data_IF_375638892218
#
_entry.id   IF_375638892218
#
_cell.length_a   1.000
_cell.length_b   1.000
_cell.length_c   1.000
_cell.angle_alpha   90.00
_cell.angle_beta   90.00
_cell.angle_gamma   90.00
#
_symmetry.space_group_name_H-M   'P 1'
#
loop_
_entity.id
_entity.type
_entity.pdbx_description
1 polymer ?
#
# COMPACT_ATOMS: atom_id res chain seq x y z
N UNK A 1 -9.99 18.31 -16.32
CA UNK A 1 -9.99 16.96 -17.77
C UNK A 1 -10.41 15.82 -16.55
N UNK A 2 -10.38 14.65 -17.10
CA UNK A 2 -10.97 13.53 -16.33
C UNK A 2 -9.19 12.72 -16.91
N UNK A 3 -9.12 11.89 -15.43
CA UNK A 3 -7.87 11.47 -15.24
C UNK A 3 -7.55 10.50 -16.57
N UNK A 4 -6.47 10.50 -17.06
CA UNK A 4 -6.16 9.34 -18.21
C UNK A 4 -4.90 8.67 -17.30
N UNK A 5 -5.16 7.02 -16.59
CA UNK A 5 -4.24 6.42 -16.30
C UNK A 5 -3.34 5.90 -16.69
N UNK A 6 -1.51 5.81 -16.33
CA UNK A 6 -1.06 4.95 -17.26
C UNK A 6 -1.24 3.94 -17.88
N UNK A 7 -1.03 3.80 -18.94
CA UNK A 7 -1.41 2.55 -19.91
C UNK A 7 -1.19 0.93 -18.81
N UNK A 8 -0.23 1.29 -18.00
CA UNK A 8 0.21 -0.16 -17.40
C UNK A 8 -0.51 -0.47 -15.63
N UNK A 9 -1.05 0.99 -15.51
CA UNK A 9 -1.85 0.81 -14.57
C UNK A 9 -3.88 0.80 -14.47
N UNK A 10 -3.63 1.32 -15.42
CA UNK A 10 -5.21 1.35 -16.20
C UNK A 10 -6.04 -0.07 -15.51
N UNK A 11 -5.37 -1.12 -16.31
CA UNK A 11 -6.48 -2.22 -15.86
C UNK A 11 -6.47 -2.40 -14.53
N UNK A 12 -5.71 -2.65 -13.91
CA UNK A 12 -6.21 -2.78 -12.70
C UNK A 12 -6.56 -1.49 -11.69
N UNK A 13 -6.50 -0.27 -11.71
CA UNK A 13 -7.69 0.60 -11.85
C UNK A 13 -8.82 0.12 -12.14
N UNK A 14 -9.31 -0.04 -13.04
CA UNK A 14 -10.69 -0.28 -13.81
C UNK A 14 -10.93 -1.56 -12.87
N UNK A 15 -10.61 -2.99 -12.61
CA UNK A 15 -10.64 -3.60 -12.01
C UNK A 15 -11.00 -3.48 -10.57
N UNK A 16 -10.14 -2.30 -9.76
CA UNK A 16 -10.31 -2.06 -8.58
C UNK A 16 -11.85 -1.42 -8.09
N UNK A 17 -11.79 -0.36 -9.41
CA UNK A 17 -13.23 0.52 -9.08
C UNK A 17 -14.31 -0.63 -9.66
N UNK A 18 -14.88 -1.82 -10.33
CA UNK A 18 -15.23 -2.64 -10.86
C UNK A 18 -15.44 -3.21 -9.21
N UNK A 19 -14.69 -3.44 -8.42
CA UNK A 19 -14.28 -4.05 -7.25
C UNK A 19 -15.15 -3.60 -6.65
N UNK A 20 -14.96 -2.50 -5.98
CA UNK A 20 -15.61 -1.63 -5.38
C UNK A 20 -17.13 -1.63 -5.42
N UNK A 21 -17.55 -1.26 -6.48
CA UNK A 21 -19.04 -0.98 -7.36
C UNK A 21 -19.57 -2.64 -6.88
N UNK A 22 -18.97 -3.35 -6.74
CA UNK A 22 -19.47 -4.66 -6.18
C UNK A 22 -20.15 -4.42 -4.88
N UNK A 23 -19.50 -3.99 -4.12
CA UNK A 23 -19.24 -3.28 -2.34
C UNK A 23 -20.05 -2.52 -2.67
N UNK A 24 -20.08 -1.92 -2.87
CA UNK A 24 -20.88 -0.40 -2.89
C UNK A 24 -21.93 -0.10 -4.42
N UNK A 25 -22.66 -0.82 -4.66
CA UNK A 25 -23.97 -0.97 -5.66
C UNK A 25 -24.65 0.40 -6.26
N UNK A 26 -24.72 1.02 -4.99
CA UNK A 26 -25.70 2.33 -5.19
C UNK A 26 -24.92 3.63 -5.62
N UNK A 27 -22.81 3.31 -5.25
CA UNK A 27 -22.31 3.99 -5.70
C UNK A 27 -22.02 4.37 -7.49
N UNK A 28 -22.24 3.15 -8.02
CA UNK A 28 -22.21 2.91 -9.54
C UNK A 28 -22.97 4.14 -9.84
N UNK A 29 -24.56 4.36 -9.61
CA UNK A 29 -24.95 5.02 -9.95
C UNK A 29 -25.31 6.60 -9.54
N UNK A 30 -25.35 6.74 -8.30
CA UNK A 30 -25.55 7.99 -7.31
C UNK A 30 -24.36 8.98 -7.07
N UNK A 31 -23.17 8.32 -7.05
CA UNK A 31 -21.85 8.78 -6.94
C UNK A 31 -20.52 8.28 -7.05
N UNK A 32 -20.44 7.48 -8.49
CA UNK A 32 -19.35 7.09 -8.60
C UNK A 32 -18.14 6.85 -8.28
N UNK A 33 -17.46 6.05 -8.00
CA UNK A 33 -16.36 6.01 -7.28
C UNK A 33 -15.13 6.48 -8.55
N UNK A 34 -14.34 7.18 -9.21
CA UNK A 34 -13.56 7.82 -10.24
C UNK A 34 -12.66 6.85 -10.16
N UNK A 35 -11.70 6.89 -11.41
CA UNK A 35 -10.32 6.15 -11.79
C UNK A 35 -9.39 6.84 -10.96
N UNK A 36 -9.66 8.14 -10.87
CA UNK A 36 -9.00 9.30 -9.66
C UNK A 36 -9.09 8.81 -8.59
N UNK A 37 -9.23 7.61 -7.73
CA UNK A 37 -9.93 7.52 -6.52
C UNK A 37 -9.24 8.55 -5.36
N UNK A 38 -8.17 8.94 -5.38
CA UNK A 38 -7.42 10.08 -4.53
C UNK A 38 -7.96 11.17 -4.77
N UNK A 39 -9.41 11.83 -5.20
CA UNK A 39 -9.98 12.82 -5.44
C UNK A 39 -11.44 12.53 -4.84
N UNK A 40 -12.01 11.23 -4.47
CA UNK A 40 -12.99 11.00 -3.63
C UNK A 40 -12.43 11.95 -2.10
N UNK A 41 -13.69 12.49 -1.86
CA UNK A 41 -13.40 13.46 -0.17
C UNK A 41 -13.59 12.20 1.17
N UNK A 42 -14.23 10.95 1.27
CA UNK A 42 -14.67 10.62 1.73
C UNK A 42 -13.47 9.57 2.17
N UNK A 43 -12.57 9.59 3.42
CA UNK A 43 -11.30 9.26 4.06
C UNK A 43 -11.34 7.91 3.99
N UNK A 44 -12.35 7.64 4.71
CA UNK A 44 -12.41 5.79 4.84
C UNK A 44 -13.17 5.25 3.89
N UNK A 45 -13.50 5.50 3.07
CA UNK A 45 -13.33 5.13 1.72
C UNK A 45 -12.03 5.45 0.80
N UNK A 46 -11.53 6.06 0.75
CA UNK A 46 -10.04 6.43 -0.07
C UNK A 46 -8.89 5.80 0.79
N UNK A 47 -9.18 5.02 1.92
CA UNK A 47 -8.39 4.32 2.65
C UNK A 47 -8.88 2.49 2.48
N UNK A 48 -9.90 2.37 2.25
CA UNK A 48 -10.82 0.86 1.91
C UNK A 48 -10.34 0.63 0.37
N UNK A 49 -10.52 1.92 -0.65
CA UNK A 49 -10.11 1.94 -2.03
C UNK A 49 -8.21 1.02 -1.52
N UNK A 50 -7.53 2.04 -0.71
CA UNK A 50 -6.15 1.97 -0.52
C UNK A 50 -5.64 0.60 0.10
N UNK A 51 -6.59 -0.13 1.13
CA UNK A 51 -5.68 -1.64 1.04
C UNK A 51 -6.57 -2.58 0.36
N UNK A 52 -7.67 -2.65 -0.80
CA UNK A 52 -8.14 -3.68 -1.72
C UNK A 52 -6.83 -3.25 -3.09
N UNK A 53 -6.56 -2.52 -3.53
CA UNK A 53 -5.68 -2.00 -4.07
C UNK A 53 -4.73 -3.11 -4.61
N UNK A 54 -3.85 -3.66 -3.67
CA UNK A 54 -2.71 -5.06 -3.95
C UNK A 54 -3.14 -5.93 -5.01
N UNK A 55 -4.79 -6.50 -4.36
CA UNK A 55 -5.42 -7.73 -5.03
C UNK A 55 -5.62 -7.41 -6.58
N UNK A 56 -5.68 -5.85 -7.24
CA UNK A 56 -6.04 -5.69 -8.58
C UNK A 56 -4.72 -5.13 -9.49
N UNK A 57 -3.28 -5.40 -8.34
CA UNK A 57 -2.37 -5.12 -9.95
C UNK A 57 -1.85 -6.23 -10.22
N UNK A 58 -1.34 -6.64 -11.49
CA UNK A 58 -1.20 -7.56 -12.15
C UNK A 58 0.32 -7.67 -12.11
N UNK A 59 0.90 -8.99 -11.89
CA UNK A 59 2.94 -9.15 -12.08
C UNK A 59 3.34 -8.79 -12.66
N UNK A 60 2.41 -8.35 -13.80
CA UNK A 60 3.10 -7.27 -15.31
C UNK A 60 3.81 -6.28 -14.68
N UNK A 61 2.71 -5.55 -14.14
CA UNK A 61 3.23 -4.15 -13.64
C UNK A 61 3.71 -3.72 -12.47
N UNK A 62 3.33 -5.12 -11.32
CA UNK A 62 4.54 -5.11 -10.36
C UNK A 62 5.50 -5.43 -10.97
N UNK A 63 6.23 -5.80 -11.61
CA UNK A 63 7.56 -5.70 -11.94
C UNK A 63 8.34 -4.36 -12.38
N UNK A 64 7.01 -3.43 -12.77
CA UNK A 64 7.73 -2.27 -13.70
C UNK A 64 6.94 -1.32 -12.62
N UNK A 65 6.82 -1.25 -11.46
CA UNK A 65 6.78 -0.50 -10.16
C UNK A 65 7.68 0.82 -10.33
N UNK A 66 8.20 0.84 -10.63
CA UNK A 66 9.72 1.87 -10.89
C UNK A 66 9.28 2.97 -11.63
N UNK A 67 8.01 2.94 -12.81
CA UNK A 67 7.17 3.51 -13.59
C UNK A 67 5.90 3.95 -13.43
N UNK A 68 5.79 3.84 -12.41
CA UNK A 68 4.39 3.99 -11.69
C UNK A 68 5.01 5.60 -11.01
N UNK A 69 3.52 6.20 -11.36
CA UNK A 69 3.46 7.55 -9.97
C UNK A 69 3.42 7.30 -9.44
N UNK A 70 4.70 8.22 -8.32
CA UNK A 70 5.21 7.98 -7.08
C UNK A 70 4.60 7.78 -5.65
N UNK A 71 2.81 7.97 -5.80
CA UNK A 71 1.88 7.43 -4.60
C UNK A 71 2.01 6.43 -4.77
N UNK A 72 1.47 5.25 -6.31
CA UNK A 72 1.02 3.90 -6.29
C UNK A 72 2.50 3.16 -5.52
N UNK A 73 3.81 4.12 -5.94
CA UNK A 73 5.03 3.32 -5.79
C UNK A 73 5.05 3.13 -4.16
N UNK A 74 4.97 4.05 -3.23
CA UNK A 74 4.78 3.56 -2.18
C UNK A 74 3.69 3.02 -1.13
N UNK A 75 2.35 3.14 -2.01
CA UNK A 75 1.05 2.78 -1.20
C UNK A 75 1.29 1.08 -1.94
N UNK A 76 1.19 0.52 -2.63
CA UNK A 76 1.50 -0.69 -3.14
C UNK A 76 2.13 -1.34 -2.39
N UNK A 77 3.48 -1.57 -1.95
CA UNK A 77 3.93 -2.32 -0.84
C UNK A 77 3.71 -2.03 0.94
N UNK A 78 2.81 -0.94 0.69
CA UNK A 78 2.52 -0.91 2.28
C UNK A 78 1.34 -1.01 2.70
N UNK A 79 0.17 -1.17 1.43
CA UNK A 79 -0.53 -1.82 1.80
C UNK A 79 -0.96 -3.52 1.19
N UNK A 80 0.13 -3.49 0.82
CA UNK A 80 0.08 -4.96 0.28
C UNK A 80 0.59 -5.59 1.65
N UNK A 81 1.05 -5.53 2.45
CA UNK A 81 1.87 -5.61 3.77
C UNK A 81 0.53 -5.82 4.95
N UNK A 82 -0.26 -4.53 5.00
CA UNK A 82 -1.43 -4.57 5.44
C UNK A 82 -2.62 -5.75 5.18
N UNK A 83 -2.62 -5.63 3.88
CA UNK A 83 -3.65 -7.06 3.89
C UNK A 83 -3.29 -8.03 4.28
N UNK A 84 -2.31 -8.40 4.17
CA UNK A 84 -1.54 -10.03 4.17
C UNK A 84 -1.78 -9.80 5.76
N UNK A 85 -1.35 -8.75 6.88
CA UNK A 85 -1.51 -9.21 8.19
C UNK A 85 -2.84 -9.16 8.66
N UNK A 86 -3.35 -8.22 7.96
CA UNK A 86 -5.35 -9.06 8.23
C UNK A 86 -5.26 -10.29 8.39
N UNK A 87 -5.02 -11.19 7.11
CA UNK A 87 -5.34 -12.35 6.82
C UNK A 87 -3.97 -13.47 7.47
N UNK A 88 -3.17 -12.83 7.54
CA UNK A 88 -2.00 -13.85 7.85
C UNK A 88 -1.00 -13.71 9.12
N UNK A 89 -1.44 -12.29 9.69
CA UNK A 89 -0.67 -12.01 10.93
C UNK A 89 1.08 -11.93 10.45
N UNK A 90 1.77 -12.32 11.02
CA UNK A 90 3.15 -12.09 11.40
C UNK A 90 3.61 -13.10 10.21
N UNK A 91 2.83 -14.01 9.78
CA UNK A 91 3.15 -14.88 8.35
C UNK A 91 3.32 -13.83 7.35
N UNK A 92 2.81 -12.30 7.30
CA UNK A 92 2.75 -11.61 6.06
C UNK A 92 4.36 -11.15 5.57
N UNK A 93 5.03 -11.01 6.47
CA UNK A 93 6.58 -10.95 6.62
C UNK A 93 7.55 -11.61 5.83
N UNK A 94 7.16 -12.92 6.29
CA UNK A 94 7.60 -14.11 5.15
C UNK A 94 7.25 -14.24 3.87
N UNK A 95 5.53 -14.15 3.90
CA UNK A 95 5.27 -14.06 3.05
C UNK A 95 5.55 -13.08 1.55
N UNK A 96 5.29 -11.68 1.83
CA UNK A 96 6.11 -10.45 1.28
C UNK A 96 7.92 -11.03 0.71
N UNK A 97 8.58 -11.69 0.64
CA UNK A 97 9.97 -12.05 0.86
C UNK A 97 10.90 -10.99 0.70
N UNK A 98 11.82 -11.08 0.33
CA UNK A 98 12.76 -10.19 1.08
C UNK A 98 12.59 -8.63 0.13
N UNK A 99 12.17 -9.20 -1.46
CA UNK A 99 11.92 -7.58 -2.31
C UNK A 99 10.82 -6.91 -1.47
N UNK A 100 9.57 -7.61 -1.97
CA UNK A 100 8.62 -6.63 -1.05
C UNK A 100 8.85 -5.91 0.28
N UNK A 101 9.05 -6.94 1.10
CA UNK A 101 9.60 -6.10 2.26
C UNK A 101 10.64 -4.99 2.45
N UNK A 102 11.42 -5.03 1.87
CA UNK A 102 12.54 -3.96 1.31
C UNK A 102 11.44 -2.89 0.67
N UNK A 103 11.04 -2.87 -0.27
CA UNK A 103 10.27 -1.93 -0.39
C UNK A 103 9.14 -0.96 0.59
N UNK A 104 8.28 -1.93 0.90
CA UNK A 104 7.21 -1.42 2.13
C UNK A 104 8.45 -0.50 3.26
N UNK A 105 9.64 -1.24 3.58
CA UNK A 105 10.58 -0.45 4.42
C UNK A 105 11.35 0.98 3.83
N UNK A 106 11.36 0.84 2.36
CA UNK A 106 11.73 1.96 1.58
C UNK A 106 10.31 2.97 1.58
N UNK A 107 9.34 2.70 1.53
CA UNK A 107 8.21 3.38 1.39
C UNK A 107 7.91 3.87 2.82
N UNK A 108 7.67 3.36 3.90
CA UNK A 108 7.42 3.77 5.40
C UNK A 108 8.47 4.77 5.63
N UNK A 109 9.77 4.90 5.16
CA UNK A 109 11.03 5.90 5.48
C UNK A 109 10.14 6.64 5.05
N UNK A 110 10.33 6.97 3.12
CA UNK A 110 9.68 8.00 2.19
C UNK A 110 8.28 9.08 2.55
N UNK A 111 7.71 8.02 3.25
CA UNK A 111 6.26 8.84 4.00
C UNK A 111 6.66 9.51 5.19
N UNK A 112 7.99 9.56 6.22
CA UNK A 112 8.35 10.17 7.39
C UNK A 112 7.99 9.31 8.37
N UNK A 113 7.29 7.99 8.46
CA UNK A 113 7.42 6.94 9.25
C UNK A 113 8.55 5.83 9.32
N UNK A 114 9.67 6.55 10.21
CA UNK A 114 10.66 6.10 10.24
C UNK A 114 11.16 5.33 11.31
N UNK A 115 9.84 5.15 12.38
CA UNK A 115 10.22 4.25 13.56
C UNK A 115 9.40 2.95 12.87
N UNK A 116 8.51 2.32 11.65
CA UNK A 116 8.17 1.85 11.24
C UNK A 116 8.99 1.08 10.24
N UNK A 117 9.54 1.96 9.44
CA UNK A 117 10.72 1.63 8.67
C UNK A 117 11.93 0.81 9.33
N UNK A 118 12.22 1.36 10.56
CA UNK A 118 13.32 1.11 11.64
C UNK A 118 12.76 -0.78 12.01
N UNK A 119 11.76 -0.65 12.42
CA UNK A 119 10.94 -2.26 13.08
C UNK A 119 11.24 -3.11 11.39
N UNK A 120 10.53 -2.60 10.52
CA UNK A 120 10.57 -3.58 9.30
C UNK A 120 11.32 -4.08 8.97
N UNK A 121 12.74 -3.06 9.00
CA UNK A 121 13.78 -3.17 8.91
C UNK A 121 14.64 -4.46 9.24
N UNK A 122 14.10 -4.54 10.83
CA UNK A 122 14.74 -6.10 11.65
C UNK A 122 13.90 -6.85 11.24
N UNK A 123 12.97 -6.69 10.87
CA UNK A 123 11.74 -8.23 10.67
C UNK A 123 12.92 -8.74 9.32
N UNK A 124 12.90 -7.83 8.40
CA UNK A 124 13.99 -7.93 6.96
C UNK A 124 15.39 -8.96 7.23
N UNK A 125 16.05 -8.22 8.18
CA UNK A 125 16.56 -8.94 8.21
C UNK A 125 16.70 -10.39 9.05
N UNK A 126 15.72 -10.34 9.95
CA UNK A 126 15.68 -11.78 10.38
C UNK A 126 14.99 -13.09 9.14
N UNK A 127 13.97 -12.37 8.01
CA UNK A 127 13.43 -13.04 6.94
C UNK A 127 14.73 -13.63 6.28
N UNK A 128 15.68 -12.95 6.22
CA UNK A 128 16.71 -13.25 5.35
C UNK A 128 17.63 -14.11 5.86
N UNK A 129 17.74 -14.12 7.20
CA UNK A 129 18.46 -15.65 7.65
C UNK A 129 17.49 -16.57 8.10
N UNK A 130 16.41 -16.36 8.33
CA UNK A 130 15.42 -17.14 8.50
C UNK A 130 14.05 -17.71 7.71
N UNK A 131 13.89 -17.67 6.28
CA UNK A 131 12.55 -17.06 5.64
C UNK A 131 11.27 -17.57 6.24
N UNK A 132 11.93 -18.62 6.61
CA UNK A 132 10.40 -19.82 7.39
C UNK A 132 10.01 -19.67 8.48
N UNK A 133 10.93 -18.58 9.17
CA UNK A 133 10.79 -17.88 11.00
C UNK A 133 10.02 -16.94 11.11
N UNK A 134 8.43 -16.99 10.74
CA UNK A 134 7.82 -15.79 10.98
C UNK A 134 7.92 -14.88 12.45
N UNK A 135 7.78 -16.25 13.98
CA UNK A 135 8.31 -15.60 15.03
C UNK A 135 9.27 -14.95 15.43
N UNK A 136 10.52 -15.39 14.63
CA UNK A 136 11.62 -14.89 14.79
C UNK A 136 11.66 -13.29 14.06
N UNK A 137 10.80 -13.11 13.01
CA UNK A 137 10.73 -11.91 11.89
C UNK A 137 9.77 -11.09 12.52
N UNK A 138 8.32 -11.45 13.80
CA UNK A 138 7.72 -11.02 14.89
C UNK A 138 8.46 -10.34 16.11
N UNK A 139 9.20 -10.70 16.48
CA UNK A 139 10.48 -10.96 17.45
C UNK A 139 11.22 -9.47 17.12
N UNK A 140 11.89 -9.79 15.96
CA UNK A 140 13.09 -8.41 16.05
C UNK A 140 11.97 -7.45 15.13
N UNK A 141 10.88 -7.29 14.36
CA UNK A 141 9.86 -6.35 14.43
C UNK A 141 9.45 -5.36 16.06
N UNK A 142 9.04 -6.22 16.73
CA UNK A 142 8.85 -5.92 18.09
C UNK A 142 10.15 -5.71 19.10
N UNK A 143 11.54 -5.68 18.64
CA UNK A 143 12.22 -5.24 19.13
C UNK A 143 12.78 -3.76 19.91
N UNK A 144 11.70 -3.19 18.81
CA UNK A 144 11.85 -1.54 19.29
C UNK A 144 10.44 -0.70 19.28
N UNK A 145 10.59 0.39 19.82
CA UNK A 145 9.27 1.27 20.21
C UNK A 145 9.19 1.48 18.68
N UNK A 146 8.02 1.42 18.31
CA UNK A 146 6.77 1.45 17.22
C UNK A 146 5.91 2.65 17.63
N UNK A 147 5.61 3.81 17.54
CA UNK A 147 4.55 4.43 17.90
C UNK A 147 2.86 3.71 16.39
N UNK A 148 3.77 3.53 15.18
CA UNK A 148 2.81 3.18 14.78
C UNK A 148 2.33 1.55 14.69
N UNK A 149 2.73 0.74 15.69
CA UNK A 149 2.55 -0.65 15.99
C UNK A 149 0.86 -1.01 16.43
N UNK A 150 -0.18 0.43 16.66
CA UNK A 150 -0.88 0.56 16.93
C UNK A 150 -1.76 0.76 15.52
N UNK A 151 -2.94 0.13 14.65
CA UNK A 151 -3.63 0.49 13.44
C UNK A 151 -4.08 1.56 13.72
N UNK A 152 -4.43 2.43 14.70
CA UNK A 152 -5.48 4.00 14.32
C UNK A 152 -4.26 4.97 14.01
N UNK A 153 -3.22 4.67 14.89
CA UNK A 153 -2.13 5.91 14.35
C UNK A 153 -1.25 5.75 13.57
N UNK A 154 -1.31 4.83 13.10
CA UNK A 154 -1.15 4.21 11.27
C UNK A 154 -1.75 4.93 10.53
N UNK A 155 -3.12 4.30 10.02
CA UNK A 155 -3.58 4.97 9.48
C UNK A 155 -4.18 6.45 9.50
N UNK A 156 -4.03 7.05 10.33
CA UNK A 156 -3.89 8.73 10.14
C UNK A 156 -3.19 8.86 9.58
N UNK A 157 -1.64 8.56 10.02
CA UNK A 157 -0.59 9.20 9.46
C UNK A 157 -0.64 8.33 7.97
N UNK A 158 -1.12 7.75 7.24
CA UNK A 158 -1.02 7.29 5.76
C UNK A 158 -1.91 8.31 5.48
N UNK A 159 -2.81 8.45 5.95
CA UNK A 159 -4.27 9.47 5.83
C UNK A 159 -3.74 10.52 5.51
N UNK A 160 -2.83 11.18 6.44
CA UNK A 160 -2.50 12.59 6.51
C UNK A 160 -1.36 12.95 5.25
N UNK A 161 -0.08 11.55 5.32
CA UNK A 161 0.37 11.70 3.92
C UNK A 161 -0.17 11.86 2.43
N UNK A 162 -0.88 10.58 2.41
CA UNK A 162 -1.27 10.63 1.08
C UNK A 162 -2.74 11.28 0.79
N UNK A 163 -3.08 12.01 1.28
CA UNK A 163 -4.07 13.04 0.91
C UNK A 163 -3.04 14.68 0.98
N UNK A 164 -2.21 14.96 2.18
CA UNK A 164 -1.27 15.62 1.85
C UNK A 164 -0.62 15.82 0.54
N UNK A 165 -0.43 14.98 -0.32
CA UNK A 165 0.57 14.90 -1.35
C UNK A 165 -0.47 14.55 -2.47
N UNK A 166 -1.87 14.88 -2.73
CA UNK A 166 -2.66 14.30 -3.69
C UNK A 166 -1.88 14.44 -5.20
N UNK A 167 -1.11 15.16 -6.04
CA UNK A 167 -0.18 15.57 -6.82
C UNK A 167 0.86 14.18 -6.92
N UNK A 168 0.91 13.52 -5.85
CA UNK A 168 2.04 12.24 -6.56
C UNK A 168 1.01 11.19 -7.17
N UNK A 169 0.11 11.20 -7.23
CA UNK A 169 -0.65 9.87 -7.57
C UNK A 169 -0.98 10.37 -9.36
N UNK A 170 -0.38 11.79 -9.59
CA UNK A 170 -0.33 11.69 -11.42
C UNK A 170 1.00 12.04 -11.95
N UNK A 171 2.11 12.17 -10.75
CA UNK A 171 3.03 12.22 -11.69
C UNK A 171 3.81 10.90 -11.88
N UNK A 172 3.52 10.66 -13.32
CA UNK A 172 4.70 9.73 -13.96
C UNK A 172 6.02 10.48 -14.26
N UNK A 173 7.15 9.98 -14.42
CA UNK A 173 8.30 10.78 -14.90
C UNK A 173 8.42 11.70 -16.29
N UNK A 174 8.03 12.93 -16.30
CA UNK A 174 8.34 13.32 -17.11
C UNK A 174 9.54 12.63 -18.08
N UNK A 175 9.72 12.67 -19.41
CA UNK A 175 10.93 11.94 -19.86
C UNK A 175 11.86 12.96 -19.92
#
# INVERSE_FOLDING_TARGET
MPYTPPPLLEPSLRALQDYMHRFYPDRAEIDPIPLDFWSVADDDLFLEILSYMPLHISEEAQARIAEWPVAFQLAFPIFWLEDDYEFNGWTALTNAGEELLQLAVDAYDRIGMHSEAQALAKALVSVRQAPADEAAAERAYKSMPNPYADDEAKFEELLRFFRGNAGLWQAGKQP
#
